data_IF_460843834286
#
_entry.id   IF_460843834286
#
_cell.length_a   1.000
_cell.length_b   1.000
_cell.length_c   1.000
_cell.angle_alpha   90.00
_cell.angle_beta   90.00
_cell.angle_gamma   90.00
#
_symmetry.space_group_name_H-M   'P 1'
#
loop_
_entity.id
_entity.type
_entity.pdbx_description
1 polymer ?
#
# COMPACT_ATOMS: atom_id res chain seq x y z
N UNK A 1 -27.09 37.89 -22.41
CA UNK A 1 -26.91 36.92 -21.43
C UNK A 1 -25.44 37.29 -20.86
N UNK A 2 -25.15 37.90 -20.00
CA UNK A 2 -23.97 37.81 -19.15
C UNK A 2 -23.71 36.62 -18.02
N UNK A 3 -23.25 36.03 -18.26
CA UNK A 3 -23.42 34.48 -16.93
C UNK A 3 -22.68 34.52 -16.05
N UNK A 4 -23.26 34.67 -15.05
CA UNK A 4 -22.86 35.15 -13.58
C UNK A 4 -22.05 34.46 -13.06
N UNK A 5 -20.58 34.48 -13.42
CA UNK A 5 -20.38 33.63 -12.65
C UNK A 5 -19.93 33.49 -10.94
N UNK A 6 -19.93 31.91 -10.59
CA UNK A 6 -20.29 31.62 -9.20
C UNK A 6 -18.87 32.36 -8.29
N UNK A 7 -19.66 33.18 -7.50
CA UNK A 7 -18.20 33.66 -6.71
C UNK A 7 -17.31 32.88 -6.02
N UNK A 8 -17.33 31.42 -5.50
CA UNK A 8 -16.64 30.43 -5.55
C UNK A 8 -15.60 29.98 -6.19
N UNK A 9 -16.01 30.07 -7.95
CA UNK A 9 -15.09 29.89 -8.71
C UNK A 9 -13.90 30.76 -9.13
N UNK A 10 -14.36 32.13 -8.80
CA UNK A 10 -13.38 33.17 -9.02
C UNK A 10 -12.45 32.52 -7.87
N UNK A 11 -12.68 32.75 -6.38
CA UNK A 11 -11.45 32.60 -5.54
C UNK A 11 -10.92 31.51 -5.82
N UNK A 12 -11.72 30.20 -5.90
CA UNK A 12 -10.63 28.77 -6.40
C UNK A 12 -9.72 29.11 -7.48
N UNK A 13 -10.20 29.64 -8.73
CA UNK A 13 -9.11 30.15 -9.57
C UNK A 13 -7.92 31.48 -9.12
N UNK A 14 -8.67 32.14 -8.57
CA UNK A 14 -7.21 33.07 -7.92
C UNK A 14 -6.38 32.38 -7.04
N UNK A 15 -6.87 31.74 -5.77
CA UNK A 15 -6.18 31.04 -5.20
C UNK A 15 -5.10 29.75 -5.76
N UNK A 16 -5.50 29.23 -6.97
CA UNK A 16 -4.95 28.77 -7.99
C UNK A 16 -3.76 29.29 -8.53
N UNK A 17 -3.48 30.66 -8.95
CA UNK A 17 -2.72 31.59 -9.56
C UNK A 17 -1.64 32.13 -8.56
N UNK A 18 -2.01 31.84 -7.06
CA UNK A 18 -1.16 32.59 -6.05
C UNK A 18 0.56 31.02 -6.11
N UNK A 19 1.64 32.36 -5.58
CA UNK A 19 2.78 31.47 -5.61
C UNK A 19 2.68 30.20 -4.39
N UNK A 20 3.81 29.64 -4.52
CA UNK A 20 3.92 28.56 -3.42
C UNK A 20 3.61 28.99 -2.10
N UNK A 21 4.59 29.83 -1.76
CA UNK A 21 4.88 30.33 -0.41
C UNK A 21 2.98 31.11 0.08
N UNK A 22 2.36 31.43 -0.85
CA UNK A 22 1.80 32.52 -0.18
C UNK A 22 0.21 31.33 -0.52
N UNK A 23 0.17 30.28 -1.05
CA UNK A 23 -0.53 29.10 -1.06
C UNK A 23 -0.44 28.76 0.12
N UNK A 24 0.98 28.26 0.91
CA UNK A 24 1.30 27.54 1.99
C UNK A 24 0.80 28.54 3.41
N UNK A 25 1.14 30.27 3.06
CA UNK A 25 0.53 31.04 4.50
C UNK A 25 -1.02 30.89 4.35
N UNK A 26 -1.62 31.18 2.84
CA UNK A 26 -3.54 30.87 3.20
C UNK A 26 -3.73 29.51 3.72
N UNK A 27 -2.88 28.17 3.24
CA UNK A 27 -3.62 27.09 4.23
C UNK A 27 -3.64 27.25 5.34
N UNK A 28 -2.45 27.72 6.04
CA UNK A 28 -1.98 27.90 7.39
C UNK A 28 -2.73 28.73 8.20
N UNK A 29 -3.32 30.12 7.31
CA UNK A 29 -4.15 30.96 8.04
C UNK A 29 -5.46 30.11 8.35
N UNK A 30 -5.74 29.64 7.07
CA UNK A 30 -7.16 29.12 7.27
C UNK A 30 -7.77 27.86 7.82
N UNK A 31 -6.11 27.26 8.42
CA UNK A 31 -6.37 25.69 9.32
C UNK A 31 -6.41 26.69 10.80
N UNK A 32 -5.85 27.64 10.99
CA UNK A 32 -5.65 28.29 12.34
C UNK A 32 -6.86 28.66 12.39
N UNK A 33 -7.60 29.20 11.65
CA UNK A 33 -9.03 30.06 11.44
C UNK A 33 -10.18 28.88 11.52
N UNK A 34 -10.07 27.93 10.91
CA UNK A 34 -10.56 26.16 11.38
C UNK A 34 -10.80 25.83 12.25
N UNK A 35 -9.08 26.38 12.93
CA UNK A 35 -9.49 25.72 14.46
C UNK A 35 -9.94 26.49 15.95
N UNK A 36 -9.81 27.40 15.92
CA UNK A 36 -10.72 28.58 15.94
C UNK A 36 -11.96 28.60 15.83
N UNK A 37 -12.56 28.27 14.95
CA UNK A 37 -13.85 27.98 14.57
C UNK A 37 -14.33 26.98 15.01
N UNK A 38 -13.46 26.10 15.56
CA UNK A 38 -14.19 24.56 15.86
C UNK A 38 -13.95 24.46 17.20
N UNK A 39 -13.00 25.43 17.78
CA UNK A 39 -12.89 25.78 19.68
C UNK A 39 -14.44 26.76 20.02
N UNK A 40 -14.90 27.40 19.28
CA UNK A 40 -16.03 28.27 19.00
C UNK A 40 -17.14 27.36 18.90
N UNK A 41 -17.34 26.51 18.48
CA UNK A 41 -18.40 25.62 17.64
C UNK A 41 -19.13 24.46 18.77
N UNK A 42 -17.75 23.78 18.50
CA UNK A 42 -17.36 22.23 19.76
C UNK A 42 -17.27 22.99 20.97
N UNK A 43 -18.30 23.05 21.98
CA UNK A 43 -18.03 22.74 23.54
C UNK A 43 -17.40 21.62 24.36
N UNK A 44 -18.09 20.21 23.32
CA UNK A 44 -17.63 18.83 23.96
C UNK A 44 -16.70 18.27 23.28
N UNK A 45 -15.34 18.30 23.40
CA UNK A 45 -14.46 17.95 22.04
C UNK A 45 -14.39 16.43 22.51
N UNK A 46 -15.44 15.69 23.12
CA UNK A 46 -15.37 14.44 23.15
C UNK A 46 -16.46 13.72 21.81
N UNK A 47 -17.52 14.81 21.33
CA UNK A 47 -17.89 14.41 20.55
C UNK A 47 -17.14 14.59 18.90
N UNK A 48 -16.35 15.42 19.04
CA UNK A 48 -15.16 15.61 17.90
C UNK A 48 -14.19 14.69 17.65
N UNK A 49 -13.71 13.79 19.06
CA UNK A 49 -12.79 12.67 19.01
C UNK A 49 -14.13 11.55 18.66
N UNK A 50 -15.18 10.61 19.16
CA UNK A 50 -15.76 9.90 18.64
C UNK A 50 -16.23 10.49 17.05
N UNK A 51 -16.40 11.43 16.75
CA UNK A 51 -16.46 11.87 14.93
C UNK A 51 -15.09 11.33 14.23
N UNK A 52 -14.20 11.76 14.82
CA UNK A 52 -12.79 11.60 13.95
C UNK A 52 -12.58 10.24 14.41
N UNK A 53 -12.53 9.23 15.00
CA UNK A 53 -13.09 7.94 15.00
C UNK A 53 -13.60 7.18 14.36
N UNK A 54 -15.10 7.51 14.10
CA UNK A 54 -15.80 6.77 13.41
C UNK A 54 -15.49 6.97 12.12
N UNK A 55 -14.61 8.25 11.50
CA UNK A 55 -14.37 8.59 10.00
C UNK A 55 -13.31 7.81 9.33
N UNK A 56 -12.53 7.87 10.89
CA UNK A 56 -11.36 6.66 11.18
C UNK A 56 -11.46 5.63 10.42
N UNK A 57 -12.25 4.73 11.19
CA UNK A 57 -12.78 3.64 11.36
C UNK A 57 -13.78 3.19 9.86
N UNK A 58 -14.70 3.96 9.31
CA UNK A 58 -14.98 4.01 8.46
C UNK A 58 -13.79 4.00 6.64
N UNK A 59 -13.08 4.62 7.16
CA UNK A 59 -11.67 4.66 6.48
C UNK A 59 -10.72 3.14 6.24
N UNK A 60 -10.63 2.92 7.19
CA UNK A 60 -10.07 1.55 7.29
C UNK A 60 -11.50 0.37 6.49
N UNK A 61 -12.30 0.47 7.01
CA UNK A 61 -13.56 -0.34 6.68
C UNK A 61 -13.54 -0.62 4.92
N UNK A 62 -13.48 0.76 4.40
CA UNK A 62 -13.60 0.78 2.65
C UNK A 62 -12.29 0.46 2.23
N UNK A 63 -11.00 0.54 2.80
CA UNK A 63 -9.91 0.13 2.91
C UNK A 63 -9.93 -1.20 3.05
N UNK A 64 -10.20 -1.75 3.72
CA UNK A 64 -10.74 -3.37 4.10
C UNK A 64 -11.35 -3.91 3.23
N UNK A 65 -12.72 -3.19 3.10
CA UNK A 65 -13.74 -4.10 1.94
C UNK A 65 -12.71 -3.97 0.81
N UNK A 66 -11.83 -2.84 0.23
CA UNK A 66 -11.40 -2.83 -0.92
C UNK A 66 -10.37 -4.15 -1.10
N UNK A 67 -9.57 -3.75 -0.04
CA UNK A 67 -8.48 -5.24 -0.22
C UNK A 67 -8.88 -6.61 0.05
N UNK A 68 -10.21 -6.70 1.02
CA UNK A 68 -10.89 -8.41 0.78
C UNK A 68 -12.20 -8.25 -0.50
N UNK A 69 -11.83 -7.22 -1.28
CA UNK A 69 -12.16 -8.26 -2.93
C UNK A 69 -11.67 -9.15 -3.46
N UNK A 70 -10.59 -9.61 -2.28
CA UNK A 70 -9.44 -10.94 -2.27
C UNK A 70 -10.44 -11.24 -1.31
N UNK A 71 -11.27 -12.14 -1.30
CA UNK A 71 -12.03 -13.05 -0.53
C UNK A 71 -11.51 -14.45 -0.29
N UNK A 72 -10.56 -14.62 -1.23
CA UNK A 72 -9.40 -15.99 -1.51
C UNK A 72 -8.28 -15.73 -0.31
N UNK A 73 -7.87 -14.66 -0.06
CA UNK A 73 -6.75 -14.58 1.39
C UNK A 73 -7.27 -14.76 2.48
N UNK A 74 -8.37 -13.65 2.69
CA UNK A 74 -8.75 -14.03 4.24
C UNK A 74 -9.54 -16.22 4.46
N UNK A 75 -9.91 -15.95 3.08
CA UNK A 75 -10.54 -18.19 3.18
C UNK A 75 -9.23 -18.75 3.38
N UNK A 76 -7.88 -18.40 2.78
CA UNK A 76 -7.14 -19.47 2.82
C UNK A 76 -6.42 -18.84 4.24
N UNK A 77 -6.23 -18.02 4.95
CA UNK A 77 -6.05 -17.54 6.07
C UNK A 77 -6.92 -18.48 7.44
N UNK A 78 -8.35 -18.24 7.28
CA UNK A 78 -8.92 -18.88 7.85
C UNK A 78 -8.24 -20.74 8.18
N UNK A 79 -7.88 -21.22 6.73
CA UNK A 79 -7.83 -22.91 6.65
C UNK A 79 -6.68 -22.92 6.74
N UNK A 80 -5.77 -22.13 6.38
CA UNK A 80 -3.93 -22.32 6.74
C UNK A 80 -3.64 -21.13 7.44
N UNK A 81 -2.85 -21.02 8.58
CA UNK A 81 -2.46 -20.45 9.62
C UNK A 81 -1.32 -20.69 10.52
N UNK A 82 -0.18 -20.19 10.89
CA UNK A 82 0.76 -21.15 12.12
C UNK A 82 -0.23 -21.41 13.14
N UNK A 83 0.54 -22.70 13.51
CA UNK A 83 -0.17 -23.47 14.79
C UNK A 83 1.36 -23.21 15.43
N UNK A 84 1.17 -21.92 16.07
CA UNK A 84 2.24 -21.13 17.27
C UNK A 84 0.86 -21.25 18.42
N UNK A 85 1.97 -20.74 20.01
CA UNK A 85 1.51 -20.58 20.91
C UNK A 85 0.39 -19.43 20.91
N UNK A 86 0.30 -18.54 19.96
CA UNK A 86 -0.19 -17.19 20.24
C UNK A 86 -2.01 -17.53 19.23
N UNK A 87 -2.63 -16.64 20.15
CA UNK A 87 -4.19 -16.74 20.34
C UNK A 87 -4.51 -16.98 18.68
N UNK A 88 -5.83 -17.61 18.64
CA UNK A 88 -6.35 -17.59 17.20
C UNK A 88 -6.72 -16.59 15.99
N UNK A 89 -6.93 -15.55 16.75
CA UNK A 89 -7.34 -14.31 15.69
C UNK A 89 -5.79 -13.75 15.46
N UNK A 90 -4.61 -13.91 16.24
CA UNK A 90 -3.55 -13.45 15.94
C UNK A 90 -2.87 -14.01 14.28
N UNK A 91 -3.13 -15.27 15.20
CA UNK A 91 -2.61 -15.98 14.22
C UNK A 91 -2.75 -16.37 12.89
N UNK A 92 -4.81 -16.80 12.51
CA UNK A 92 -5.53 -15.91 11.43
C UNK A 92 -4.73 -14.31 10.33
N UNK A 93 -4.90 -13.32 11.34
CA UNK A 93 -4.48 -11.93 11.14
C UNK A 93 -3.27 -11.74 10.17
N UNK A 94 -2.07 -12.93 11.51
CA UNK A 94 -1.11 -12.71 10.74
C UNK A 94 -0.96 -13.25 8.90
N UNK A 95 -1.37 -14.59 8.97
CA UNK A 95 -1.48 -15.60 7.49
C UNK A 95 -2.48 -14.43 6.66
N UNK A 96 -3.54 -13.72 6.98
CA UNK A 96 -4.13 -13.16 6.33
C UNK A 96 -3.35 -11.93 5.64
N UNK A 97 -2.64 -11.05 6.70
CA UNK A 97 -1.31 -9.73 6.52
C UNK A 97 -0.20 -10.58 5.29
N UNK A 98 0.36 -11.54 5.83
CA UNK A 98 0.97 -12.46 4.48
C UNK A 98 0.34 -12.91 3.22
N UNK A 99 -0.28 -13.24 3.35
CA UNK A 99 -1.20 -13.69 1.47
C UNK A 99 -1.51 -12.61 1.08
N UNK A 100 -1.98 -11.31 1.81
CA UNK A 100 -2.54 -10.09 1.39
C UNK A 100 -1.21 -9.29 0.90
N UNK A 101 -0.46 -9.49 1.77
CA UNK A 101 0.78 -8.59 0.94
C UNK A 101 1.47 -9.30 -0.19
N UNK A 102 1.31 -10.48 -0.31
CA UNK A 102 1.55 -11.48 -1.90
C UNK A 102 0.89 -10.85 -2.89
N UNK A 103 0.01 -10.46 -3.17
CA UNK A 103 -0.86 -10.35 -3.63
C UNK A 103 -1.17 -8.55 -4.10
N UNK A 104 -0.85 -7.96 -2.78
CA UNK A 104 -1.73 -5.94 -3.20
C UNK A 104 -0.77 -5.43 -3.80
N UNK A 105 0.57 -5.93 -4.41
CA UNK A 105 1.61 -5.06 -5.20
C UNK A 105 0.69 -5.18 -6.88
N UNK A 106 -0.23 -6.40 -6.97
CA UNK A 106 -0.40 -6.48 -8.36
C UNK A 106 -1.83 -5.79 -8.73
N UNK A 107 -2.01 -4.27 -8.38
CA UNK A 107 -2.96 -3.51 -8.26
C UNK A 107 -2.08 -2.27 -8.95
N UNK A 108 -1.30 -2.14 -8.08
CA UNK A 108 -0.49 -0.57 -8.46
C UNK A 108 0.30 -1.04 -9.37
N UNK A 109 0.82 -2.20 -9.30
CA UNK A 109 1.65 -2.68 -11.13
C UNK A 109 0.79 -2.47 -12.12
N UNK A 110 -0.53 -2.85 -11.96
CA UNK A 110 -1.22 -2.60 -13.30
C UNK A 110 -1.45 -1.27 -13.70
N UNK A 111 -1.69 -0.21 -12.59
CA UNK A 111 -1.91 0.91 -12.76
C UNK A 111 -0.63 1.66 -13.69
N UNK A 112 0.44 1.25 -12.95
CA UNK A 112 1.75 1.74 -13.40
C UNK A 112 1.80 0.83 -14.81
N UNK A 113 1.48 -0.58 -15.33
CA UNK A 113 1.23 -0.37 -16.78
C UNK A 113 0.41 0.33 -17.96
N UNK A 114 -0.88 0.51 -17.17
CA UNK A 114 -1.63 1.15 -17.77
C UNK A 114 -1.35 2.93 -18.26
N UNK A 115 -0.51 3.60 -17.16
CA UNK A 115 0.00 4.56 -16.78
C UNK A 115 1.30 4.95 -18.07
N UNK A 116 2.12 4.20 -18.41
CA UNK A 116 2.92 3.81 -19.35
C UNK A 116 4.10 4.32 -18.86
N UNK A 117 4.25 5.39 -18.36
CA UNK A 117 4.90 6.27 -17.85
C UNK A 117 4.73 6.20 -16.17
N UNK A 118 6.26 5.86 -15.73
CA UNK A 118 6.06 6.05 -13.89
C UNK A 118 6.75 7.04 -13.39
N UNK A 119 6.06 7.62 -12.17
CA UNK A 119 7.32 9.35 -11.86
C UNK A 119 8.90 8.40 -11.45
N UNK A 120 9.55 8.72 -11.25
CA UNK A 120 11.04 8.30 -10.68
C UNK A 120 10.79 7.92 -9.16
N UNK A 121 10.46 9.12 -8.32
CA UNK A 121 10.23 8.14 -6.69
C UNK A 121 9.61 7.16 -6.59
N UNK A 122 8.28 7.09 -7.49
CA UNK A 122 7.62 5.90 -7.44
C UNK A 122 8.29 4.93 -8.23
N UNK A 123 8.96 4.71 -9.00
CA UNK A 123 9.75 3.88 -9.46
C UNK A 123 10.78 2.98 -8.19
N UNK A 124 11.87 4.11 -8.26
CA UNK A 124 12.59 3.79 -7.07
C UNK A 124 11.97 3.14 -5.93
N UNK A 125 10.67 3.89 -5.31
CA UNK A 125 10.01 3.04 -4.63
C UNK A 125 9.68 1.44 -4.37
N UNK A 126 9.06 0.81 -5.34
CA UNK A 126 8.93 0.19 -5.76
C UNK A 126 9.98 -0.93 -6.43
N UNK A 127 11.28 -0.28 -6.70
CA UNK A 127 12.29 -1.09 -7.46
C UNK A 127 13.28 -1.29 -5.99
N UNK A 128 13.23 -0.51 -4.50
CA UNK A 128 13.27 -0.86 -3.07
C UNK A 128 12.79 -2.00 -2.84
N UNK A 129 11.32 -2.31 -2.87
CA UNK A 129 10.40 -3.42 -2.47
C UNK A 129 10.44 -4.44 -2.95
N UNK A 130 10.74 -4.72 -4.10
CA UNK A 130 11.22 -5.99 -5.10
C UNK A 130 12.79 -6.26 -4.14
N UNK A 131 13.70 -5.27 -4.07
CA UNK A 131 14.92 -5.67 -3.16
C UNK A 131 14.92 -6.62 -2.16
N UNK A 132 14.06 -5.64 -1.00
CA UNK A 132 13.66 -6.11 -0.04
C UNK A 132 13.25 -7.57 -0.02
N UNK A 133 12.09 -7.81 -0.88
CA UNK A 133 11.35 -9.17 -1.03
C UNK A 133 12.47 -10.58 -1.39
N UNK A 134 13.19 -9.74 -2.38
CA UNK A 134 14.31 -11.18 -2.93
C UNK A 134 15.15 -11.26 -1.66
N UNK A 135 15.34 -10.39 -1.20
CA UNK A 135 16.36 -10.87 0.53
C UNK A 135 15.44 -11.42 1.15
N UNK A 136 14.56 -10.73 1.81
CA UNK A 136 13.24 -12.47 2.51
C UNK A 136 13.04 -13.11 1.97
N UNK A 137 13.10 -13.60 0.64
CA UNK A 137 12.92 -15.00 -0.25
C UNK A 137 14.32 -15.96 0.16
N UNK A 138 15.49 -15.23 -0.25
CA UNK A 138 16.34 -15.52 -0.15
C UNK A 138 16.79 -16.05 1.65
N UNK A 139 16.19 -15.32 1.98
CA UNK A 139 16.89 -15.44 3.44
C UNK A 139 15.78 -17.10 4.17
N UNK A 140 14.73 -16.98 3.73
CA UNK A 140 13.83 -18.39 4.10
C UNK A 140 14.69 -19.29 3.02
N UNK A 141 15.26 -19.30 1.78
CA UNK A 141 15.46 -20.48 1.31
C UNK A 141 16.84 -20.77 2.24
N UNK A 142 17.68 -20.00 2.11
CA UNK A 142 18.91 -20.49 3.14
C UNK A 142 18.77 -20.81 4.73
N UNK A 143 17.45 -20.28 5.16
CA UNK A 143 17.02 -20.98 6.44
C UNK A 143 16.77 -22.22 6.49
N UNK A 144 15.86 -22.84 5.19
CA UNK A 144 15.39 -24.35 4.72
C UNK A 144 16.67 -24.99 4.39
N UNK A 145 17.81 -24.33 3.96
CA UNK A 145 18.90 -25.16 3.62
C UNK A 145 19.68 -25.36 4.34
N UNK A 146 20.14 -24.16 5.84
CA UNK A 146 21.27 -24.31 6.85
C UNK A 146 20.66 -25.22 7.90
N UNK A 147 19.01 -25.37 8.34
CA UNK A 147 18.13 -26.09 8.82
C UNK A 147 18.05 -27.42 9.19
N UNK A 148 19.67 -27.92 8.51
CA UNK A 148 20.03 -29.39 8.50
C UNK A 148 18.75 -30.75 8.46
N UNK A 149 17.58 -30.00 7.58
CA UNK A 149 16.51 -30.84 7.63
C UNK A 149 14.57 -30.54 8.47
N UNK A 150 15.46 -29.62 9.42
CA UNK A 150 14.38 -29.75 11.18
C UNK A 150 13.42 -28.73 10.03
N UNK A 151 13.94 -27.90 9.11
CA UNK A 151 12.71 -27.05 8.28
C UNK A 151 11.78 -27.83 7.11
N UNK A 152 12.45 -28.66 6.70
CA UNK A 152 11.82 -29.77 5.37
C UNK A 152 11.00 -30.56 6.09
N UNK A 153 11.43 -31.30 7.67
CA UNK A 153 10.35 -32.01 8.31
C UNK A 153 9.11 -31.14 8.72
N UNK A 154 9.28 -30.02 9.58
CA UNK A 154 8.30 -29.01 9.66
C UNK A 154 7.47 -28.77 8.75
N UNK A 155 7.75 -28.53 7.64
CA UNK A 155 7.09 -28.52 6.16
C UNK A 155 6.32 -30.02 5.87
N UNK A 156 6.31 -30.85 6.26
CA UNK A 156 5.85 -31.83 5.96
C UNK A 156 4.66 -31.71 7.46
N UNK A 157 5.09 -31.23 8.48
CA UNK A 157 4.15 -31.70 9.82
C UNK A 157 2.88 -30.17 9.43
N UNK A 158 2.83 -29.50 8.43
CA UNK A 158 1.64 -28.64 8.20
C UNK A 158 1.77 -27.63 7.28
N UNK A 159 0.90 -27.32 6.15
CA UNK A 159 0.42 -26.73 5.23
C UNK A 159 1.08 -25.33 5.32
N UNK A 160 1.05 -24.29 6.89
CA UNK A 160 1.32 -23.28 7.24
C UNK A 160 2.69 -22.57 6.65
N UNK A 161 4.01 -23.66 7.21
CA UNK A 161 5.13 -22.95 6.36
C UNK A 161 5.49 -22.99 4.97
N UNK A 162 5.00 -24.41 4.10
CA UNK A 162 5.05 -23.85 2.85
C UNK A 162 3.83 -22.74 2.30
N UNK A 163 3.26 -22.68 2.44
CA UNK A 163 2.41 -21.08 2.47
C UNK A 163 3.12 -20.13 2.39
N UNK A 164 3.93 -19.93 3.67
CA UNK A 164 4.80 -18.37 3.56
C UNK A 164 6.11 -18.47 2.34
N UNK A 165 6.59 -19.72 2.14
CA UNK A 165 7.45 -19.49 0.96
C UNK A 165 6.88 -19.22 -0.29
N UNK A 166 5.53 -19.91 -0.52
CA UNK A 166 5.03 -19.80 -1.70
C UNK A 166 4.27 -18.53 -1.55
N UNK A 167 4.09 -17.82 -0.49
CA UNK A 167 3.57 -16.14 -0.72
C UNK A 167 4.54 -15.35 -1.46
N UNK A 168 6.09 -15.61 -0.73
CA UNK A 168 7.06 -14.93 -0.86
C UNK A 168 8.25 -15.20 -2.58
N UNK A 169 7.92 -16.60 -3.01
CA UNK A 169 7.79 -16.73 -4.15
C UNK A 169 6.67 -15.91 -5.13
N UNK A 170 5.34 -16.05 -5.26
CA UNK A 170 4.40 -15.52 -5.70
C UNK A 170 4.74 -14.25 -5.85
N UNK A 171 5.45 -13.10 -4.58
CA UNK A 171 5.58 -11.76 -4.36
C UNK A 171 6.70 -11.83 -5.25
N UNK A 172 7.90 -12.29 -5.16
CA UNK A 172 9.00 -11.99 -5.74
C UNK A 172 9.05 -12.07 -7.45
N UNK A 173 8.08 -12.63 -7.82
CA UNK A 173 7.90 -13.25 -9.47
C UNK A 173 6.91 -12.09 -10.10
N UNK A 174 6.39 -11.54 -9.38
CA UNK A 174 5.18 -10.09 -9.40
C UNK A 174 5.88 -9.48 -10.01
N UNK A 175 7.21 -9.49 -9.14
CA UNK A 175 7.79 -7.97 -9.17
C UNK A 175 9.07 -8.05 -10.01
N UNK A 176 9.48 -8.48 -10.55
CA UNK A 176 10.70 -9.31 -10.97
C UNK A 176 10.48 -8.71 -12.03
N UNK A 177 9.73 -8.35 -13.38
CA UNK A 177 9.34 -7.89 -14.56
C UNK A 177 9.69 -6.28 -13.99
N UNK A 178 8.54 -5.79 -13.01
CA UNK A 178 8.99 -4.60 -12.89
C UNK A 178 10.62 -4.11 -12.80
N UNK A 179 11.71 -4.99 -11.26
CA UNK A 179 12.76 -5.12 -11.51
C UNK A 179 13.38 -4.52 -12.76
N UNK A 180 13.60 -5.54 -13.38
CA UNK A 180 13.94 -5.86 -14.74
C UNK A 180 13.88 -4.44 -15.61
N UNK A 181 12.76 -3.96 -16.09
CA UNK A 181 12.71 -2.75 -16.61
C UNK A 181 12.86 -1.30 -16.40
N UNK A 182 13.13 -1.39 -14.75
CA UNK A 182 13.75 -0.40 -13.76
C UNK A 182 15.07 -0.40 -14.25
N UNK A 183 15.71 -1.81 -14.03
CA UNK A 183 17.25 -1.59 -14.15
C UNK A 183 17.58 -1.48 -15.44
N UNK A 184 16.79 -1.83 -16.95
CA UNK A 184 17.06 -1.42 -18.20
C UNK A 184 16.91 0.09 -18.33
N UNK A 185 16.05 0.46 -17.80
CA UNK A 185 15.94 1.94 -17.90
C UNK A 185 17.00 2.77 -16.99
N UNK A 186 17.59 2.22 -16.26
CA UNK A 186 18.44 3.18 -15.86
C UNK A 186 20.13 2.82 -15.98
N UNK A 187 20.62 1.60 -16.81
CA UNK A 187 21.36 1.79 -17.54
C UNK A 187 21.18 2.37 -19.07
N UNK A 188 20.07 2.44 -19.84
CA UNK A 188 19.53 3.34 -20.62
C UNK A 188 19.53 4.97 -20.47
N UNK A 189 19.83 5.53 -19.09
CA UNK A 189 20.14 7.24 -19.03
C UNK A 189 18.75 7.38 -18.60
N UNK A 190 17.33 6.81 -18.91
CA UNK A 190 16.34 7.49 -19.24
C UNK A 190 15.96 7.56 -17.35
N UNK A 191 15.59 9.09 -17.12
CA UNK A 191 15.37 9.59 -15.99
C UNK A 191 13.80 8.85 -15.74
N UNK A 192 12.84 8.58 -16.74
CA UNK A 192 11.76 8.68 -16.38
C UNK A 192 11.60 6.62 -16.71
N UNK A 193 10.85 6.01 -16.39
CA UNK A 193 10.63 4.50 -16.68
C UNK A 193 9.24 4.32 -18.00
N UNK A 194 9.69 3.64 -17.99
CA UNK A 194 8.69 3.56 -19.59
C UNK A 194 8.53 2.05 -19.57
N UNK A 195 7.16 1.53 -18.95
CA UNK A 195 6.75 0.03 -18.72
C UNK A 195 5.91 -0.49 -20.08
N UNK A 196 6.30 -1.83 -21.06
CA UNK A 196 5.75 -2.46 -21.62
C UNK A 196 4.03 -2.49 -21.38
N UNK A 197 3.32 -2.50 -22.44
CA UNK A 197 2.00 -2.84 -22.21
C UNK A 197 1.96 -4.19 -22.57
N UNK A 198 1.20 -5.18 -21.24
CA UNK A 198 1.22 -6.54 -20.99
C UNK A 198 2.00 -7.28 -20.46
N UNK A 199 2.57 -7.11 -19.26
CA UNK A 199 3.85 -7.64 -18.87
C UNK A 199 3.61 -8.43 -17.40
N UNK A 200 2.36 -8.06 -16.69
CA UNK A 200 1.73 -9.24 -15.50
C UNK A 200 0.40 -9.78 -15.94
#
# INVERSE_FOLDING_TARGET
MRTQKRPIHAVSMWVRRQPPKVKAFLAVVSGMAALVLLRVIVNDHDNLFVAAEAVHSIGISVLIYKLTKEKTCAVLALCIHPTTSHNLLNRISWAFCVYLEAVSVLPQLRVMQNTKIVEPFTAHYVFALGVARFLSCAHWVLQVLDSRGRLLVALGYGLWPSMVLISEIVQTFILADFCYYYIKSVFGGQLVLRLPSGVV
#
